data_IF_538865718878
#
_entry.id   IF_538865718878
#
_cell.length_a   1.000
_cell.length_b   1.000
_cell.length_c   1.000
_cell.angle_alpha   90.00
_cell.angle_beta   90.00
_cell.angle_gamma   90.00
#
_symmetry.space_group_name_H-M   'P 1'
#
loop_
_entity.id
_entity.type
_entity.pdbx_description
1 polymer ?
#
# COMPACT_ATOMS: atom_id res chain seq x y z
N UNK A 1 7.22 9.57 -2.56
CA UNK A 1 6.85 9.25 -3.90
C UNK A 1 6.55 7.40 -4.02
N UNK A 2 7.20 6.40 -3.70
CA UNK A 2 6.70 5.25 -3.71
C UNK A 2 5.82 4.34 -3.21
N UNK A 3 5.63 4.97 -1.90
CA UNK A 3 4.36 4.55 -1.08
C UNK A 3 2.75 4.80 -1.78
N UNK A 4 2.99 6.29 -2.67
CA UNK A 4 1.78 6.59 -3.40
C UNK A 4 1.25 6.00 -4.57
N UNK A 5 2.36 5.69 -4.85
CA UNK A 5 2.33 4.77 -6.22
C UNK A 5 1.83 3.81 -6.08
N UNK A 6 2.27 2.66 -5.09
CA UNK A 6 1.99 1.60 -4.58
C UNK A 6 0.11 1.66 -3.87
N UNK A 7 0.36 2.63 -3.49
CA UNK A 7 -1.27 2.90 -2.69
C UNK A 7 -2.00 3.35 -4.16
N UNK A 8 -1.83 3.53 -5.06
CA UNK A 8 -2.61 3.88 -6.10
C UNK A 8 -3.17 2.44 -6.94
N UNK A 9 -1.76 1.52 -6.80
CA UNK A 9 -1.84 0.28 -7.70
C UNK A 9 -2.47 -0.66 -6.77
N UNK A 10 -2.49 -0.63 -5.90
CA UNK A 10 -3.43 -1.74 -4.56
C UNK A 10 -4.70 -1.18 -4.56
N UNK A 11 -5.01 0.51 -4.35
CA UNK A 11 -6.64 0.54 -5.04
C UNK A 11 -7.24 -0.22 -6.35
N UNK A 12 -6.61 -0.25 -7.48
CA UNK A 12 -7.06 -0.56 -8.80
C UNK A 12 -7.19 -2.07 -9.05
N UNK A 13 -5.99 -2.46 -8.27
CA UNK A 13 -6.08 -4.41 -8.34
C UNK A 13 -6.74 -4.71 -7.10
N UNK A 14 -7.27 -4.11 -6.23
CA UNK A 14 -8.28 -4.27 -5.30
C UNK A 14 -9.63 -4.35 -5.90
N UNK A 15 -9.96 -3.48 -6.65
CA UNK A 15 -10.80 -3.31 -7.36
C UNK A 15 -11.05 -4.37 -8.51
N UNK A 16 -10.48 -4.57 -9.33
CA UNK A 16 -9.94 -5.83 -10.02
C UNK A 16 -10.28 -7.07 -9.32
N UNK A 17 -9.82 -7.38 -8.10
CA UNK A 17 -10.02 -8.51 -7.74
C UNK A 17 -11.55 -8.85 -7.11
N UNK A 18 -12.69 -7.45 -6.88
CA UNK A 18 -13.59 -8.26 -6.53
C UNK A 18 -14.42 -9.05 -7.86
N UNK A 19 -14.48 -8.71 -8.72
CA UNK A 19 -15.03 -8.90 -10.02
C UNK A 19 -14.22 -10.59 -10.53
N UNK A 20 -12.76 -10.93 -9.91
CA UNK A 20 -12.49 -12.06 -10.15
C UNK A 20 -11.48 -12.63 -9.30
N UNK A 21 -12.93 -13.18 -8.29
CA UNK A 21 -12.42 -13.94 -7.28
C UNK A 21 -11.53 -14.87 -6.93
N UNK A 22 -11.05 -15.51 -8.23
CA UNK A 22 -10.62 -16.75 -8.43
C UNK A 22 -9.02 -16.39 -9.41
N UNK A 23 -8.76 -15.24 -9.20
CA UNK A 23 -7.59 -14.88 -9.69
C UNK A 23 -6.42 -14.67 -8.37
N UNK A 24 -6.06 -15.97 -7.86
CA UNK A 24 -4.82 -16.34 -6.99
C UNK A 24 -3.73 -15.45 -7.03
N UNK A 25 -3.57 -15.65 -8.32
CA UNK A 25 -1.95 -15.14 -8.69
C UNK A 25 -1.70 -13.36 -8.68
N UNK A 26 -2.47 -12.66 -8.84
CA UNK A 26 -2.67 -11.59 -8.78
C UNK A 26 -3.05 -10.79 -7.36
N UNK A 27 -3.84 -11.91 -6.85
CA UNK A 27 -4.01 -11.84 -5.32
C UNK A 27 -2.67 -12.02 -4.53
N UNK A 28 -1.41 -12.53 -4.84
CA UNK A 28 -0.42 -12.96 -4.46
C UNK A 28 0.51 -12.10 -4.77
N UNK A 29 0.30 -10.67 -5.87
CA UNK A 29 1.44 -9.66 -5.84
C UNK A 29 0.53 -8.76 -4.94
N UNK A 30 -0.94 -8.71 -5.10
CA UNK A 30 -1.14 -7.49 -4.16
C UNK A 30 -0.90 -7.76 -2.83
N UNK A 31 -0.61 -8.72 -2.12
CA UNK A 31 0.14 -9.19 -0.61
C UNK A 31 1.33 -8.60 -0.98
N UNK A 32 1.92 -9.10 -1.79
CA UNK A 32 4.15 -8.75 -2.23
C UNK A 32 3.58 -6.80 -2.11
N UNK A 33 2.80 -6.01 -2.75
CA UNK A 33 2.77 -4.68 -2.71
C UNK A 33 2.28 -3.85 -1.60
N UNK A 34 1.00 -4.62 -0.68
CA UNK A 34 0.86 -4.86 0.70
C UNK A 34 2.30 -4.09 1.45
N UNK A 35 2.92 -5.61 1.46
CA UNK A 35 4.27 -6.07 2.36
C UNK A 35 5.32 -4.77 1.81
N UNK A 36 5.54 -4.08 0.72
CA UNK A 36 6.63 -3.54 0.33
C UNK A 36 5.94 -2.90 0.79
N UNK A 37 4.91 -1.47 0.86
CA UNK A 37 4.48 -0.57 1.00
C UNK A 37 4.91 -0.43 2.97
N UNK A 38 3.95 -1.09 3.71
CA UNK A 38 4.56 -1.56 4.62
C UNK A 38 5.99 -1.65 5.33
N UNK A 39 6.97 -2.03 4.64
CA UNK A 39 8.38 -2.33 4.92
C UNK A 39 8.63 -0.34 4.79
N UNK A 40 8.17 -0.01 3.91
CA UNK A 40 8.55 1.46 3.53
C UNK A 40 7.95 2.56 4.71
N UNK A 41 6.62 2.50 5.33
CA UNK A 41 5.94 3.29 6.23
C UNK A 41 6.54 2.60 7.41
N UNK A 42 7.58 1.72 7.83
CA UNK A 42 8.12 1.80 8.58
C UNK A 42 9.71 2.11 8.48
N UNK A 43 9.86 1.93 7.85
CA UNK A 43 11.23 3.01 7.62
C UNK A 43 10.97 4.50 7.98
N UNK A 44 10.15 5.00 7.12
CA UNK A 44 9.37 6.39 7.59
C UNK A 44 8.95 6.84 8.52
N UNK A 45 8.47 5.70 9.33
CA UNK A 45 7.99 5.67 11.07
C UNK A 45 9.51 6.21 12.11
N UNK A 46 10.48 5.59 11.79
CA UNK A 46 11.84 5.33 12.40
C UNK A 46 12.61 6.17 12.22
N UNK A 47 13.06 7.00 11.03
CA UNK A 47 13.25 8.10 10.50
C UNK A 47 13.13 9.65 10.69
N UNK A 48 11.47 9.51 10.23
CA UNK A 48 11.22 11.06 9.76
C UNK A 48 9.88 10.63 10.37
N UNK A 49 9.44 10.79 11.99
CA UNK A 49 8.51 10.46 12.09
C UNK A 49 6.82 11.81 11.51
N UNK A 50 7.67 12.88 11.72
CA UNK A 50 6.10 14.03 10.88
C UNK A 50 6.21 13.42 9.19
N UNK A 51 6.92 13.27 8.30
CA UNK A 51 6.97 12.71 7.10
C UNK A 51 6.06 11.33 7.43
N UNK A 52 6.27 10.84 8.06
CA UNK A 52 5.12 9.43 8.37
C UNK A 52 4.06 9.76 8.17
N UNK A 53 3.79 10.85 9.39
CA UNK A 53 2.49 11.04 10.22
C UNK A 53 1.58 11.82 8.53
N UNK A 54 2.29 13.23 8.21
CA UNK A 54 2.20 13.59 6.97
C UNK A 54 1.31 12.93 5.84
N UNK A 55 2.27 12.06 5.08
CA UNK A 55 2.04 10.79 4.12
C UNK A 55 0.78 9.79 4.53
N UNK A 56 0.50 9.67 5.73
CA UNK A 56 -0.46 8.70 6.27
C UNK A 56 -1.62 9.32 6.19
N UNK A 57 -1.62 10.87 6.79
CA UNK A 57 -2.80 11.47 6.59
C UNK A 57 -3.18 11.29 5.24
N UNK A 58 -2.30 12.30 4.60
CA UNK A 58 -2.94 12.65 2.76
C UNK A 58 -3.44 11.04 2.09
N UNK A 59 -2.72 10.31 2.01
CA UNK A 59 -3.23 8.48 1.45
C UNK A 59 -4.35 8.35 2.44
N UNK A 60 -4.64 8.48 3.46
CA UNK A 60 -5.98 8.54 3.95
C UNK A 60 -5.68 7.01 4.78
N UNK A 61 -4.51 6.35 5.01
CA UNK A 61 -4.04 4.73 5.23
C UNK A 61 -4.30 4.71 6.95
N UNK A 62 -5.32 3.71 6.94
CA UNK A 62 -5.60 3.45 8.58
C UNK A 62 -4.58 2.57 9.50
N UNK A 63 -4.04 2.59 10.95
CA UNK A 63 -3.59 2.03 11.38
C UNK A 63 -4.03 0.30 11.71
#
# INVERSE_FOLDING_TARGET
VQVALLTARIKELTGHLQGNKKDHHSRRGLLMMVGQRRRLLNYLRRHELDRYRQLVQELGLRK
#
